data_IF_109842985222
#
_entry.id   IF_109842985222
#
_cell.length_a   1.000
_cell.length_b   1.000
_cell.length_c   1.000
_cell.angle_alpha   90.00
_cell.angle_beta   90.00
_cell.angle_gamma   90.00
#
_symmetry.space_group_name_H-M   'P 1'
#
loop_
_entity.id
_entity.type
_entity.pdbx_description
1 polymer ?
#
# COMPACT_ATOMS: atom_id res chain seq x y z
N UNK A 1 -4.74 1.22 -17.85
CA UNK A 1 -4.90 0.15 -17.44
C UNK A 1 -4.39 -0.86 -16.92
N UNK A 2 -4.28 -1.35 -15.37
CA UNK A 2 -3.39 -2.10 -14.52
C UNK A 2 -3.40 -3.20 -15.16
N UNK A 3 -1.64 -3.62 -14.77
CA UNK A 3 -1.17 -4.97 -15.15
C UNK A 3 -1.76 -5.79 -14.05
N UNK A 4 -2.52 -6.43 -13.78
CA UNK A 4 -2.48 -7.23 -12.66
C UNK A 4 -1.84 -9.11 -12.86
N UNK A 5 -0.83 -8.56 -12.04
CA UNK A 5 0.04 -9.86 -12.13
C UNK A 5 -0.59 -10.90 -12.06
N UNK A 6 -0.74 -12.12 -12.71
CA UNK A 6 -1.45 -13.20 -12.10
C UNK A 6 -0.28 -14.02 -11.23
N UNK A 7 -1.08 -14.14 -9.98
CA UNK A 7 -0.81 -14.25 -8.52
C UNK A 7 -1.32 -15.66 -7.90
N UNK A 8 -0.59 -16.20 -7.30
CA UNK A 8 -1.07 -17.58 -6.39
C UNK A 8 -1.53 -17.04 -5.52
N UNK A 9 -2.09 -18.61 -4.25
CA UNK A 9 -2.24 -18.52 -3.16
C UNK A 9 -0.71 -18.14 -2.30
N UNK A 10 0.27 -18.47 -2.72
CA UNK A 10 1.54 -18.37 -2.11
C UNK A 10 1.87 -16.90 -2.01
N UNK A 11 1.39 -16.20 -3.08
CA UNK A 11 1.77 -14.49 -3.44
C UNK A 11 0.56 -13.91 -1.75
N UNK A 12 -0.35 -14.08 -1.97
CA UNK A 12 -1.05 -13.58 -0.72
C UNK A 12 -1.40 -14.15 0.33
N UNK A 13 -0.28 -15.40 0.98
CA UNK A 13 0.41 -15.63 2.13
C UNK A 13 1.21 -14.83 2.76
N UNK A 14 1.97 -14.28 0.97
CA UNK A 14 2.96 -13.28 1.20
C UNK A 14 3.08 -11.77 1.74
N UNK A 15 1.74 -11.64 1.01
CA UNK A 15 1.19 -10.04 1.21
C UNK A 15 0.79 -10.11 2.88
N UNK A 16 -0.13 -11.45 3.36
CA UNK A 16 -0.23 -11.36 4.49
C UNK A 16 0.56 -11.26 5.68
N UNK A 17 1.72 -11.85 5.68
CA UNK A 17 2.96 -11.67 6.39
C UNK A 17 3.86 -10.53 6.55
N UNK A 18 3.74 -9.92 5.59
CA UNK A 18 4.39 -8.91 5.61
C UNK A 18 3.41 -7.88 6.30
N UNK A 19 1.99 -7.54 5.88
CA UNK A 19 1.15 -6.94 6.42
C UNK A 19 1.08 -7.26 8.14
N UNK A 20 1.14 -8.29 8.68
CA UNK A 20 1.22 -8.78 9.78
C UNK A 20 2.61 -8.13 10.35
N UNK A 21 3.77 -8.42 9.90
CA UNK A 21 4.88 -8.03 9.95
C UNK A 21 4.51 -6.52 10.35
N UNK A 22 4.40 -5.14 9.20
CA UNK A 22 4.68 -4.16 9.23
C UNK A 22 3.47 -3.54 11.02
N UNK A 23 2.27 -4.35 11.01
CA UNK A 23 1.38 -3.63 12.06
C UNK A 23 1.84 -4.03 13.49
N UNK A 24 3.06 -5.34 13.41
CA UNK A 24 3.65 -5.75 14.81
C UNK A 24 4.52 -4.51 15.16
N UNK A 25 5.30 -4.46 14.23
CA UNK A 25 6.10 -3.19 13.82
C UNK A 25 6.20 -1.83 14.38
N UNK A 26 4.81 -1.26 13.95
CA UNK A 26 4.27 0.20 14.20
C UNK A 26 3.50 0.23 15.62
N UNK A 27 3.29 -1.27 16.51
CA UNK A 27 2.90 -1.39 17.99
C UNK A 27 4.29 -1.32 18.82
N UNK A 28 5.15 -1.60 18.04
CA UNK A 28 6.64 -1.37 19.23
C UNK A 28 7.33 -0.32 19.63
N UNK A 29 6.97 0.68 18.74
CA UNK A 29 7.34 1.99 19.04
C UNK A 29 6.62 2.91 20.43
N UNK A 30 4.73 2.34 20.45
CA UNK A 30 4.28 2.23 22.04
C UNK A 30 4.21 1.28 22.83
N UNK A 31 4.53 0.24 22.86
CA UNK A 31 4.68 -1.11 23.56
C UNK A 31 5.59 -0.57 25.08
N UNK A 32 4.85 -1.10 25.96
CA UNK A 32 5.52 -0.74 27.51
C UNK A 32 6.76 -1.94 27.03
N UNK A 33 7.43 -1.87 28.34
CA UNK A 33 8.78 -2.72 28.31
C UNK A 33 8.77 -4.48 28.34
N UNK A 34 7.25 -4.16 29.08
CA UNK A 34 7.08 -5.89 29.74
C UNK A 34 6.49 -6.80 28.20
N UNK A 35 6.24 -5.67 27.48
CA UNK A 35 5.42 -6.37 25.97
C UNK A 35 6.35 -6.33 24.42
N UNK A 36 7.51 -5.17 24.82
CA UNK A 36 8.62 -5.12 23.78
C UNK A 36 9.14 -6.29 23.52
N UNK A 37 9.31 -7.26 24.46
CA UNK A 37 10.23 -8.89 24.08
C UNK A 37 9.57 -9.71 23.20
N UNK A 38 8.29 -9.52 24.11
CA UNK A 38 7.07 -10.95 23.12
C UNK A 38 6.77 -9.97 21.75
N UNK A 39 6.25 -8.99 21.73
CA UNK A 39 6.67 -8.60 19.77
C UNK A 39 8.14 -8.25 19.21
N UNK A 40 9.09 -8.48 19.93
CA UNK A 40 10.37 -8.50 19.20
C UNK A 40 10.44 -10.04 18.59
N UNK A 41 10.16 -11.18 19.63
CA UNK A 41 10.44 -12.33 19.26
C UNK A 41 9.07 -12.86 18.02
N UNK A 42 8.15 -12.27 18.25
CA UNK A 42 7.16 -12.43 16.94
C UNK A 42 7.58 -11.80 15.90
N UNK A 43 8.41 -10.81 15.46
CA UNK A 43 9.06 -9.93 14.47
C UNK A 43 9.71 -11.01 14.10
N UNK A 44 10.70 -11.52 14.99
CA UNK A 44 11.77 -12.51 14.54
C UNK A 44 11.15 -13.53 13.48
N UNK A 45 9.89 -14.75 14.39
CA UNK A 45 9.04 -15.67 13.77
C UNK A 45 8.67 -14.80 12.63
N UNK A 46 8.14 -13.98 12.16
CA UNK A 46 7.04 -13.74 11.29
C UNK A 46 8.76 -13.17 10.11
N UNK A 47 9.90 -12.69 10.37
CA UNK A 47 11.11 -12.57 9.52
C UNK A 47 11.07 -14.11 8.84
N UNK A 48 11.45 -14.90 9.98
CA UNK A 48 11.78 -16.25 9.47
C UNK A 48 10.67 -16.86 8.20
N UNK A 49 9.35 -16.84 8.70
CA UNK A 49 8.55 -17.39 7.81
C UNK A 49 8.19 -16.46 6.48
N UNK A 50 8.20 -15.01 6.47
CA UNK A 50 8.69 -14.48 5.35
C UNK A 50 9.39 -14.96 4.24
N UNK A 51 11.01 -15.08 5.01
CA UNK A 51 11.97 -15.50 4.40
C UNK A 51 11.88 -16.14 3.75
N UNK A 52 10.91 -17.63 4.05
CA UNK A 52 10.53 -18.87 3.70
C UNK A 52 9.70 -19.08 2.65
N UNK A 53 8.30 -18.01 2.65
CA UNK A 53 7.29 -17.69 1.51
C UNK A 53 8.43 -17.13 0.13
N UNK A 54 9.16 -15.77 0.89
CA UNK A 54 9.55 -15.46 -0.30
C UNK A 54 10.31 -16.03 -1.33
N UNK A 55 11.16 -16.91 -0.30
CA UNK A 55 11.97 -18.16 -1.54
C UNK A 55 11.14 -19.03 -2.36
N UNK A 56 9.69 -19.20 -2.01
CA UNK A 56 9.32 -19.93 -2.37
C UNK A 56 8.13 -19.42 -3.48
N UNK A 57 8.23 -18.00 -3.45
CA UNK A 57 7.82 -17.37 -4.78
C UNK A 57 8.47 -17.12 -6.26
N UNK A 58 7.35 -17.15 -7.64
CA UNK A 58 8.39 -17.24 -8.27
C UNK A 58 9.25 -15.58 -8.49
N UNK A 59 9.89 -15.23 -9.65
CA UNK A 59 10.89 -14.19 -9.55
C UNK A 59 9.66 -12.96 -9.83
N UNK A 60 9.03 -13.28 -10.93
CA UNK A 60 7.86 -12.06 -11.10
C UNK A 60 6.64 -11.44 -9.91
N UNK A 61 6.30 -12.85 -8.94
CA UNK A 61 5.33 -12.38 -8.16
C UNK A 61 6.24 -11.93 -6.83
N UNK A 62 6.78 -11.98 -6.62
CA UNK A 62 8.40 -11.30 -5.52
C UNK A 62 8.35 -9.82 -6.60
N UNK A 63 8.27 -9.32 -7.24
CA UNK A 63 8.78 -7.95 -7.74
C UNK A 63 7.37 -7.22 -8.13
N UNK A 64 6.15 -7.84 -7.79
CA UNK A 64 4.89 -7.82 -7.73
C UNK A 64 4.95 -7.11 -6.05
N UNK A 65 5.94 -7.97 -5.02
CA UNK A 65 5.29 -7.46 -3.74
C UNK A 65 6.81 -6.19 -3.21
N UNK A 66 6.04 -4.96 -2.52
CA UNK A 66 7.06 -4.37 -1.73
C UNK A 66 7.03 -4.92 -0.24
N UNK A 67 8.70 -3.89 0.63
CA UNK A 67 8.89 -4.50 1.97
C UNK A 67 9.35 -5.10 2.58
N UNK A 68 10.04 -5.81 1.27
CA UNK A 68 11.10 -6.90 1.32
C UNK A 68 12.81 -6.87 0.44
N UNK A 69 13.44 -7.17 0.44
CA UNK A 69 14.90 -7.24 0.09
C UNK A 69 15.86 -8.06 -0.14
N UNK A 70 16.65 -8.23 -0.92
CA UNK A 70 17.85 -9.71 -0.94
C UNK A 70 18.74 -9.72 0.53
N UNK A 71 18.22 -10.80 0.99
CA UNK A 71 19.25 -11.45 1.83
C UNK A 71 20.79 -11.04 1.77
N UNK A 72 21.29 -11.70 3.07
CA UNK A 72 22.88 -11.20 2.99
C UNK A 72 23.36 -12.40 1.74
N UNK A 73 22.75 -14.00 1.77
CA UNK A 73 23.12 -14.91 1.10
C UNK A 73 22.42 -14.54 -0.39
N UNK A 74 23.32 -14.93 -0.92
CA UNK A 74 22.63 -15.11 -2.63
C UNK A 74 21.49 -15.95 -3.01
N UNK A 75 20.26 -15.76 -3.29
CA UNK A 75 19.25 -16.42 -3.26
C UNK A 75 17.95 -16.51 -2.07
N UNK A 76 18.58 -15.84 -1.31
CA UNK A 76 17.76 -15.28 -0.14
C UNK A 76 17.00 -14.08 0.20
N UNK A 77 15.55 -13.98 0.74
CA UNK A 77 14.93 -12.87 1.04
C UNK A 77 14.59 -12.49 2.04
N UNK A 78 14.89 -11.45 2.64
CA UNK A 78 14.33 -10.64 4.09
C UNK A 78 13.34 -9.48 4.07
N UNK A 79 13.02 -9.23 5.17
CA UNK A 79 12.13 -8.12 5.61
C UNK A 79 12.90 -6.96 5.23
N UNK A 80 12.12 -5.90 4.11
CA UNK A 80 12.09 -4.65 4.43
C UNK A 80 11.70 -3.91 5.63
N UNK A 81 12.53 -4.02 7.13
CA UNK A 81 11.93 -3.47 8.00
C UNK A 81 11.72 -1.94 7.82
N UNK A 82 12.97 -1.06 7.26
CA UNK A 82 12.71 0.18 7.09
C UNK A 82 11.56 0.81 6.35
N UNK A 83 11.76 -0.06 5.04
CA UNK A 83 10.82 0.71 3.79
C UNK A 83 9.05 0.24 4.23
N UNK A 84 8.67 -0.81 5.31
CA UNK A 84 7.77 -1.32 5.97
C UNK A 84 7.58 -0.22 6.59
N UNK A 85 8.43 0.42 7.46
CA UNK A 85 7.88 1.44 8.80
C UNK A 85 8.24 3.44 8.21
N UNK A 86 9.10 3.20 6.58
CA UNK A 86 8.57 4.66 5.79
C UNK A 86 7.19 4.58 5.66
N UNK A 87 6.13 3.50 4.91
CA UNK A 87 5.16 3.54 4.47
C UNK A 87 3.96 2.74 4.97
N UNK A 88 4.11 3.07 6.70
CA UNK A 88 2.89 2.41 7.59
C UNK A 88 1.16 1.62 6.73
N UNK A 89 0.87 2.75 5.71
CA UNK A 89 -0.44 2.43 5.04
C UNK A 89 -0.36 2.13 3.41
N UNK A 90 0.61 1.97 2.98
CA UNK A 90 0.37 1.83 1.62
C UNK A 90 0.43 0.55 1.28
N UNK A 91 -0.07 0.06 0.12
CA UNK A 91 -0.20 -1.63 -0.59
C UNK A 91 0.83 -2.63 -0.49
N UNK A 92 0.97 -3.67 0.30
CA UNK A 92 2.27 -4.24 0.05
C UNK A 92 2.18 -5.17 -1.42
N UNK A 93 1.08 -5.46 -1.90
CA UNK A 93 1.01 -5.71 -3.51
C UNK A 93 1.53 -3.84 -4.01
N UNK A 94 2.64 -3.81 -4.89
CA UNK A 94 2.78 -3.21 -6.04
C UNK A 94 2.00 -2.86 -6.72
N UNK A 95 1.86 -1.52 -6.80
CA UNK A 95 0.30 -0.80 -7.69
C UNK A 95 0.87 -0.25 -8.94
N UNK A 96 1.51 -0.31 -9.71
CA UNK A 96 2.49 0.84 -10.83
C UNK A 96 1.22 1.35 -11.08
N UNK A 97 1.15 2.80 -10.62
CA UNK A 97 -0.10 3.78 -11.57
C UNK A 97 0.86 4.74 -12.48
N UNK A 98 0.03 4.34 -13.80
CA UNK A 98 0.59 5.58 -14.74
C UNK A 98 -0.32 6.45 -14.82
N UNK A 99 0.81 7.84 -14.29
CA UNK A 99 -0.04 9.12 -14.34
C UNK A 99 0.00 9.43 -16.00
N UNK A 100 -1.59 9.59 -16.59
CA UNK A 100 -1.50 9.77 -17.58
C UNK A 100 -0.36 11.25 -17.97
N UNK A 101 -0.04 11.98 -18.51
CA UNK A 101 0.91 13.33 -18.53
C UNK A 101 0.06 14.50 -19.09
N UNK A 102 -0.84 15.00 -18.24
CA UNK A 102 -1.82 15.70 -18.58
C UNK A 102 -1.05 16.49 -19.68
N UNK A 103 -1.20 16.90 -20.53
CA UNK A 103 -0.49 17.70 -21.79
C UNK A 103 -1.96 18.84 -21.83
N UNK A 104 -1.86 19.89 -21.54
CA UNK A 104 -2.78 21.18 -21.25
C UNK A 104 -2.73 21.81 -22.34
N UNK A 105 -2.12 21.27 -23.82
CA UNK A 105 -2.12 21.23 -25.62
C UNK A 105 -3.16 20.37 -26.07
N UNK A 106 -3.49 19.34 -25.42
CA UNK A 106 -4.70 18.25 -26.09
C UNK A 106 -6.12 18.70 -25.58
N UNK A 107 -6.08 20.04 -25.51
CA UNK A 107 -7.87 20.39 -25.64
C UNK A 107 -7.34 22.09 -26.09
N UNK A 108 -8.00 21.63 -27.64
CA UNK A 108 -8.27 22.37 -28.53
C UNK A 108 -9.99 22.87 -28.06
N UNK A 109 -9.67 24.27 -28.09
CA UNK A 109 -11.01 24.94 -27.52
C UNK A 109 -12.00 24.08 -28.41
N UNK A 110 -12.82 23.82 -27.32
CA UNK A 110 -14.36 24.06 -27.02
C UNK A 110 -15.02 24.76 -26.04
N UNK A 111 -15.44 25.89 -26.79
CA UNK A 111 -16.32 26.60 -26.66
C UNK A 111 -16.56 27.35 -24.92
N UNK A 112 -16.85 29.08 -24.91
CA UNK A 112 -16.75 29.06 -23.57
C UNK A 112 -18.14 29.20 -22.83
N UNK A 113 -18.47 28.16 -21.65
CA UNK A 113 -19.39 27.95 -20.72
C UNK A 113 -19.78 29.23 -20.36
N UNK A 114 -20.67 29.86 -20.37
CA UNK A 114 -21.11 31.15 -19.86
C UNK A 114 -21.19 30.86 -18.28
N UNK A 115 -20.33 31.30 -17.75
CA UNK A 115 -20.54 31.80 -15.99
C UNK A 115 -22.05 32.42 -15.68
N UNK A 116 -23.08 30.99 -15.51
CA UNK A 116 -24.27 31.34 -14.54
C UNK A 116 -24.69 29.93 -14.47
N UNK A 117 -23.88 29.49 -12.95
CA UNK A 117 -24.70 28.69 -11.69
C UNK A 117 -24.07 28.79 -10.44
N UNK A 118 -24.47 29.90 -9.41
CA UNK A 118 -23.68 30.18 -8.61
C UNK A 118 -24.09 28.51 -7.50
N UNK A 119 -23.08 27.77 -7.64
CA UNK A 119 -23.20 26.41 -6.63
C UNK A 119 -23.85 26.77 -5.45
N UNK A 120 -23.60 27.89 -5.00
CA UNK A 120 -23.80 28.32 -3.80
C UNK A 120 -25.23 28.67 -3.45
N UNK A 121 -26.14 28.55 -4.61
CA UNK A 121 -27.42 29.12 -4.39
C UNK A 121 -28.30 28.12 -4.60
N UNK A 122 -28.19 26.88 -5.36
CA UNK A 122 -28.52 25.20 -5.04
C UNK A 122 -28.77 24.66 -3.24
N UNK A 123 -27.57 24.98 -2.64
CA UNK A 123 -26.75 24.67 -1.32
C UNK A 123 -27.81 25.03 -0.54
N UNK A 124 -28.32 26.24 -0.31
CA UNK A 124 -29.29 27.31 0.50
C UNK A 124 -30.43 26.60 0.38
N UNK A 125 -31.00 26.48 -0.90
CA UNK A 125 -32.19 25.79 -1.64
C UNK A 125 -32.45 24.74 -0.77
N UNK A 126 -31.44 23.57 -0.89
CA UNK A 126 -31.86 22.05 -0.24
C UNK A 126 -31.53 21.77 1.40
N UNK A 127 -30.97 23.06 1.82
CA UNK A 127 -30.86 23.10 3.31
C UNK A 127 -31.60 24.19 3.39
N UNK A 128 -33.00 24.74 2.89
CA UNK A 128 -33.98 25.54 3.08
C UNK A 128 -35.05 24.51 3.48
N UNK A 129 -35.10 23.45 2.66
CA UNK A 129 -36.34 22.43 2.12
C UNK A 129 -35.97 20.98 3.05
N UNK A 130 -34.97 20.85 3.54
CA UNK A 130 -35.14 19.97 4.43
C UNK A 130 -35.29 19.67 6.05
N UNK A 131 -35.88 21.10 6.41
CA UNK A 131 -36.39 21.36 7.44
C UNK A 131 -38.25 21.26 7.53
N UNK A 132 -38.66 20.47 7.07
CA UNK A 132 -39.75 19.96 7.52
C UNK A 132 -40.87 18.10 7.82
#
# INVERSE_FOLDING_TARGET
MYEQVDTGPLYDQAVQLLSTYRSVAARMATARASTRGKLDRRLEQLGEQISERLGELAEHERMALTGWRDGIIAGTYDVDHEALMEQPYESIRRIDRWTEEYDPADYETTQPVSASSNPNAELLKFLRTGLD
#
